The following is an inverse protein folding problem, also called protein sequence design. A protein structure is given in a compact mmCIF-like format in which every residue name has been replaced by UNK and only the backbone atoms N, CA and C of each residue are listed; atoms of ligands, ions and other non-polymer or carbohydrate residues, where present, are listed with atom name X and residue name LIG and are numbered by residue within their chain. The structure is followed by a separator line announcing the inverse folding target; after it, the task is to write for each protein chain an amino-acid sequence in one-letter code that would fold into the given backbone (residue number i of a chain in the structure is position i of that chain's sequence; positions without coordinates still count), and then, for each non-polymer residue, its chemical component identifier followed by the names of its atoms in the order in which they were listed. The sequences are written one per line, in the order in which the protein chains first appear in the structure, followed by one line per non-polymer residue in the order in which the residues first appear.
data_IF_334684042118
#
_entry.id   IF_334684042118
#
_cell.length_a   1.000
_cell.length_b   1.000
_cell.length_c   1.000
_cell.angle_alpha   90.00
_cell.angle_beta   90.00
_cell.angle_gamma   90.00
#
_symmetry.space_group_name_H-M   'P 1'
#
loop_
_entity.id
_entity.type
_entity.pdbx_description
1 polymer ?
#
# COMPACT_ATOMS: atom_id res chain seq x y z
N UNK A 1 -6.35 -17.63 -2.47
CA UNK A 1 -6.88 -16.56 -2.66
C UNK A 1 -5.92 -15.88 -2.73
N UNK A 2 -5.45 -14.21 -3.28
CA UNK A 2 -4.28 -13.77 -3.28
C UNK A 2 -4.86 -12.52 -2.81
N UNK A 3 -4.33 -11.15 -2.26
CA UNK A 3 -4.86 -10.45 -1.92
C UNK A 3 -3.33 -9.13 -1.86
N UNK A 4 -3.87 -7.92 -2.09
CA UNK A 4 -3.03 -7.33 -2.33
C UNK A 4 -3.11 -6.06 -1.17
N UNK A 5 -2.25 -5.21 -0.57
CA UNK A 5 -2.39 -5.12 0.66
C UNK A 5 -1.53 -3.65 -0.12
N UNK A 6 -2.44 -1.75 0.02
CA UNK A 6 -1.23 -1.17 0.02
C UNK A 6 -1.08 0.05 1.44
N UNK A 7 0.10 0.30 1.65
CA UNK A 7 0.36 0.72 2.93
C UNK A 7 0.54 2.33 2.17
N UNK A 8 0.46 3.25 3.17
CA UNK A 8 1.30 4.87 3.01
C UNK A 8 0.84 5.44 4.32
N UNK A 9 1.96 6.50 4.15
CA UNK A 9 1.46 6.98 5.07
C UNK A 9 0.17 8.35 5.56
N UNK A 10 -0.61 8.51 6.21
CA UNK A 10 -1.57 9.38 6.61
C UNK A 10 -1.25 10.27 5.55
N UNK A 11 -2.38 11.09 5.15
CA UNK A 11 -2.26 12.58 4.43
C UNK A 11 -1.70 13.45 5.12
N UNK A 12 -2.05 13.72 6.43
CA UNK A 12 -1.38 14.70 7.42
C UNK A 12 0.27 14.06 7.96
N UNK A 13 0.87 13.59 7.26
CA UNK A 13 1.90 12.95 7.70
C UNK A 13 2.92 13.14 6.69
N UNK A 14 4.31 13.80 6.77
CA UNK A 14 5.17 13.51 6.19
C UNK A 14 5.81 12.87 5.47
N UNK A 15 5.91 12.69 3.93
CA UNK A 15 6.39 11.53 3.24
C UNK A 15 7.69 12.23 2.90
N UNK A 16 8.77 11.37 3.48
CA UNK A 16 10.32 12.06 3.38
C UNK A 16 10.74 11.77 1.80
N UNK A 17 10.67 10.26 2.02
CA UNK A 17 10.61 9.44 0.41
C UNK A 17 10.02 10.32 -0.65
N UNK A 18 8.87 10.34 -0.63
CA UNK A 18 8.23 10.87 -1.32
C UNK A 18 8.72 12.11 -1.83
N UNK A 19 8.51 13.13 -1.13
CA UNK A 19 9.82 14.33 -0.74
C UNK A 19 11.16 14.64 -1.88
N UNK A 20 11.82 13.60 -1.18
CA UNK A 20 12.77 13.42 -1.93
C UNK A 20 12.45 13.06 -3.76
N UNK A 21 11.70 11.88 -4.45
CA UNK A 21 11.13 12.09 -5.14
C UNK A 21 10.85 12.89 -5.87
N UNK A 22 10.15 13.67 -5.18
CA UNK A 22 9.90 15.17 -5.99
C UNK A 22 10.89 16.06 -5.91
N UNK A 23 11.66 16.10 -5.51
CA UNK A 23 12.74 17.13 -5.51
C UNK A 23 13.62 16.79 -6.92
N UNK A 24 13.59 15.57 -6.88
CA UNK A 24 14.83 14.89 -7.75
C UNK A 24 13.93 15.12 -9.49
N UNK A 25 12.76 14.96 -9.46
CA UNK A 25 11.88 15.07 -10.71
C UNK A 25 11.88 16.55 -10.92
N UNK A 26 11.76 17.46 -10.29
CA UNK A 26 11.85 18.90 -10.26
C UNK A 26 13.61 19.30 -10.71
N UNK A 27 14.51 18.66 -10.29
CA UNK A 27 15.75 19.09 -10.71
C UNK A 27 15.92 18.25 -12.35
N UNK A 28 15.14 17.15 -12.51
CA UNK A 28 15.41 17.13 -14.02
C UNK A 28 14.54 17.47 -15.02
N UNK A 29 13.77 18.98 -14.79
CA UNK A 29 13.00 19.67 -14.91
C UNK A 29 11.21 19.17 -14.93
N UNK A 30 10.66 18.24 -14.40
CA UNK A 30 9.40 18.17 -14.26
C UNK A 30 8.30 18.87 -13.16
N UNK A 31 8.73 19.77 -13.36
CA UNK A 31 7.71 21.35 -12.73
C UNK A 31 6.88 20.96 -12.45
N UNK A 32 6.19 20.44 -13.27
CA UNK A 32 4.41 20.36 -13.24
C UNK A 32 4.23 19.48 -11.92
N UNK A 33 5.28 18.52 -11.67
CA UNK A 33 4.66 17.44 -10.61
C UNK A 33 5.02 18.37 -8.81
N UNK A 34 3.23 17.96 -8.48
CA UNK A 34 3.07 19.04 -7.66
C UNK A 34 3.52 18.35 -6.05
N UNK A 35 3.28 17.02 -6.59
CA UNK A 35 3.55 16.46 -4.87
C UNK A 35 3.72 14.98 -5.29
N UNK A 36 4.64 14.20 -4.59
CA UNK A 36 4.47 12.50 -4.82
C UNK A 36 4.55 11.65 -3.53
N UNK A 37 3.76 11.00 -3.31
CA UNK A 37 3.70 10.04 -2.01
C UNK A 37 4.26 8.47 -2.31
N UNK A 38 4.89 8.00 -1.66
CA UNK A 38 5.56 6.54 -1.70
C UNK A 38 4.91 6.03 -0.80
N UNK A 39 4.37 4.72 -0.73
CA UNK A 39 4.11 3.55 0.11
C UNK A 39 4.36 2.35 -0.49
N UNK A 40 3.92 1.08 0.10
CA UNK A 40 4.33 0.09 0.01
C UNK A 40 3.09 -0.93 -0.09
N UNK A 41 3.59 -1.96 -1.07
CA UNK A 41 2.51 -2.68 -2.10
C UNK A 41 3.16 -4.52 -1.27
N UNK A 42 1.78 -5.28 -0.78
CA UNK A 42 2.33 -6.41 0.03
C UNK A 42 1.37 -7.75 -0.72
N UNK A 43 1.64 -8.63 -1.27
CA UNK A 43 0.92 -9.47 -2.23
C UNK A 43 0.83 -10.06 -1.36
N UNK A 44 0.14 -11.04 -0.92
CA UNK A 44 -0.14 -12.08 0.38
C UNK A 44 -0.98 -13.62 -0.50
N UNK A 45 -0.46 -14.63 -0.48
CA UNK A 45 -1.08 -16.01 -0.61
C UNK A 45 -2.20 -16.46 0.37
N UNK A 46 -2.88 -16.59 0.48
CA UNK A 46 -3.96 -17.41 1.59
C UNK A 46 -4.48 -18.52 1.20
N UNK A 47 -4.16 -19.37 2.19
CA UNK A 47 -4.27 -20.67 1.47
C UNK A 47 -5.68 -21.04 2.81
N UNK A 48 -6.94 -21.52 2.33
CA UNK A 48 -7.85 -22.33 3.12
C UNK A 48 -8.72 -21.41 3.63
N UNK A 49 -8.92 -20.02 3.16
CA UNK A 49 -9.44 -19.06 3.92
C UNK A 49 -10.99 -18.51 2.60
N UNK A 50 -12.17 -18.39 3.01
CA UNK A 50 -12.85 -17.58 2.68
C UNK A 50 -13.39 -16.33 2.28
N UNK A 51 -14.00 -15.16 1.86
CA UNK A 51 -13.72 -14.37 1.26
C UNK A 51 -14.35 -13.83 2.87
N UNK A 52 -15.37 -14.09 2.86
CA UNK A 52 -15.50 -13.90 4.39
C UNK A 52 -14.67 -13.63 5.52
N UNK A 53 -14.09 -14.78 5.35
CA UNK A 53 -13.22 -15.30 6.83
C UNK A 53 -11.85 -13.88 6.39
N UNK A 54 -11.59 -13.81 4.82
CA UNK A 54 -10.32 -12.97 4.25
C UNK A 54 -10.56 -11.41 4.31
N UNK A 55 -12.03 -11.16 4.56
CA UNK A 55 -12.42 -9.52 4.47
C UNK A 55 -12.24 -9.09 6.48
N UNK A 56 -12.36 -10.08 7.29
CA UNK A 56 -11.95 -10.03 8.78
C UNK A 56 -10.47 -10.31 9.22
N UNK A 57 -9.95 -11.00 8.11
CA UNK A 57 -8.63 -11.27 8.77
C UNK A 57 -7.26 -10.43 7.93
N UNK A 58 -7.45 -10.29 6.86
CA UNK A 58 -6.63 -9.08 6.41
C UNK A 58 -6.58 -7.81 6.70
N UNK A 59 -7.89 -6.84 7.17
CA UNK A 59 -7.18 -6.00 7.88
C UNK A 59 -6.50 -5.82 9.42
N UNK A 60 -6.97 -7.56 9.93
CA UNK A 60 -6.06 -7.15 11.59
C UNK A 60 -4.66 -7.26 11.21
N UNK A 61 -4.45 -7.81 10.00
CA UNK A 61 -2.55 -8.84 9.78
C UNK A 61 -2.57 -7.46 9.57
N UNK A 62 -3.16 -6.09 8.20
CA UNK A 62 -2.51 -4.90 7.95
C UNK A 62 -1.84 -4.30 9.25
N UNK A 63 -3.16 -4.30 9.92
CA UNK A 63 -3.48 -3.51 10.99
C UNK A 63 -2.39 -3.80 12.37
N UNK A 64 -2.10 -4.90 12.47
CA UNK A 64 -0.95 -5.53 13.98
C UNK A 64 0.37 -5.79 12.83
N UNK A 65 0.77 -5.81 11.68
CA UNK A 65 2.05 -6.04 11.35
C UNK A 65 2.89 -5.11 10.16
N UNK A 66 1.51 -4.91 9.26
CA UNK A 66 2.62 -4.31 7.91
C UNK A 66 2.51 -2.87 7.78
N UNK A 67 1.18 -2.11 8.86
CA UNK A 67 1.14 -0.70 8.95
C UNK A 67 1.41 0.04 9.63
N UNK A 68 2.00 0.68 10.10
CA UNK A 68 2.28 1.65 11.68
C UNK A 68 1.14 2.09 11.69
N UNK A 69 -0.11 1.69 12.36
CA UNK A 69 -1.54 2.57 12.84
C UNK A 69 -1.97 3.97 12.75
N UNK A 70 -0.51 4.57 13.49
CA UNK A 70 -0.20 5.83 14.05
C UNK A 70 -0.20 6.98 13.33
N UNK A 71 0.64 6.37 11.81
CA UNK A 71 1.71 7.26 10.84
C UNK A 71 0.75 6.89 9.33
N UNK A 72 0.00 5.29 9.51
CA UNK A 72 0.47 5.01 8.11
C UNK A 72 -1.53 4.67 8.15
N UNK A 73 -1.35 4.43 6.80
CA UNK A 73 -3.18 3.56 6.53
C UNK A 73 -2.98 2.74 5.43
N UNK A 74 -3.91 1.63 5.09
CA UNK A 74 -3.88 0.93 4.16
C UNK A 74 -5.26 0.44 3.73
N UNK A 75 -5.11 0.07 2.39
CA UNK A 75 -6.43 -0.24 1.84
C UNK A 75 -5.83 -1.43 0.76
N UNK A 76 -6.85 -2.61 0.80
CA UNK A 76 -6.69 -3.75 0.29
C UNK A 76 -7.73 -4.34 -0.51
N UNK A 77 -7.44 -5.27 -1.34
CA UNK A 77 -8.55 -6.01 -2.82
C UNK A 77 -7.95 -6.79 -2.61
N UNK A 78 -9.18 -8.29 -3.10
CA UNK A 78 -8.57 -9.38 -3.50
C UNK A 78 -8.51 -9.85 -5.09
N UNK A 79 -7.26 -10.10 -5.34
CA UNK A 79 -6.82 -10.41 -6.63
C UNK A 79 -7.34 -12.11 -7.11
N UNK A 80 -7.67 -11.00 -8.77
CA UNK A 80 -8.07 -12.90 -9.28
C UNK A 80 -6.78 -13.65 -9.06
N UNK A 81 -7.69 -14.92 -9.34
CA UNK A 81 -6.47 -16.23 -9.38
C UNK A 81 -6.02 -16.02 -11.00
N UNK A 82 -4.69 -15.71 -11.22
CA UNK A 82 -4.15 -16.01 -12.12
C UNK A 82 -4.26 -16.75 -12.82
N UNK A 83 -4.78 -17.31 -13.76
CA UNK A 83 -4.70 -19.14 -14.21
C UNK A 83 -3.07 -18.83 -14.79
N UNK A 84 -2.99 -18.88 -15.56
CA UNK A 84 -2.09 -18.55 -16.07
C UNK A 84 -1.01 -18.36 -15.75
N UNK A 85 -1.58 -18.49 -16.04
CA UNK A 85 -0.89 -18.74 -16.45
C UNK A 85 -0.41 -19.17 -16.28
#
# INVERSE_FOLDING_TARGET
MRVRILVSFKDSVLDPQGQTVKNALHTLGYAFVRDVRQGKVFEIELAGLSEAEAGRLVPEIAHKVLANPIIEKFTWQVLEDEKKG
#
